data_IF_478606065451
#
_entry.id   IF_478606065451
#
_cell.length_a   1.000
_cell.length_b   1.000
_cell.length_c   1.000
_cell.angle_alpha   90.00
_cell.angle_beta   90.00
_cell.angle_gamma   90.00
#
_symmetry.space_group_name_H-M   'P 1'
#
loop_
_entity.id
_entity.type
_entity.pdbx_description
1 polymer ?
#
# COMPACT_ATOMS: atom_id res chain seq x y z
N UNK A 1 1.47 3.24 8.92
CA UNK A 1 2.73 4.04 8.98
C UNK A 1 1.57 4.71 7.45
N UNK A 2 2.17 5.64 6.89
CA UNK A 2 1.83 6.54 5.70
C UNK A 2 3.25 7.31 5.07
N UNK A 3 2.86 7.56 3.71
CA UNK A 3 4.11 7.87 2.90
C UNK A 3 2.99 8.61 1.76
N UNK A 4 3.01 10.08 1.75
CA UNK A 4 2.50 11.69 0.70
C UNK A 4 3.85 11.65 -0.11
N UNK A 5 3.62 11.55 -1.49
CA UNK A 5 4.72 11.53 -2.40
C UNK A 5 3.50 12.44 -3.48
N UNK A 6 3.81 13.76 -3.83
CA UNK A 6 3.04 14.34 -5.12
C UNK A 6 2.24 14.15 -4.60
N UNK A 7 0.99 13.80 -5.63
CA UNK A 7 -0.70 13.34 -5.60
C UNK A 7 -1.10 12.28 -4.60
N UNK A 8 0.13 11.49 -4.42
CA UNK A 8 -0.38 10.16 -3.22
C UNK A 8 -0.26 9.91 -2.38
N UNK A 9 -0.85 9.08 -1.74
CA UNK A 9 -0.69 8.89 -0.26
C UNK A 9 -1.42 7.43 -0.32
N UNK A 10 0.27 6.66 0.18
CA UNK A 10 0.20 5.86 0.67
C UNK A 10 -0.08 4.91 2.09
N UNK A 11 -0.50 4.45 2.73
CA UNK A 11 -0.89 3.52 3.83
C UNK A 11 -0.13 2.23 4.13
N UNK A 12 0.56 1.53 4.91
CA UNK A 12 0.91 0.06 5.43
C UNK A 12 0.42 0.17 6.78
N UNK A 13 -0.52 -1.29 7.05
CA UNK A 13 -0.80 -1.27 8.29
C UNK A 13 0.82 -2.77 9.19
N UNK A 14 0.42 -2.42 10.22
CA UNK A 14 1.54 -3.03 11.23
C UNK A 14 0.74 -4.53 11.42
N UNK A 15 -0.25 -4.94 10.81
CA UNK A 15 -1.03 -6.13 11.39
C UNK A 15 -0.50 -6.79 10.09
N UNK A 16 -0.23 -8.17 10.34
CA UNK A 16 -0.01 -9.63 9.30
C UNK A 16 -1.41 -9.64 8.58
N UNK A 17 -0.78 -9.69 6.67
CA UNK A 17 -2.30 -10.07 6.15
C UNK A 17 -3.18 -9.22 5.99
N UNK A 18 -2.96 -7.78 6.72
CA UNK A 18 -3.59 -6.54 5.61
C UNK A 18 -3.63 -6.44 4.92
N UNK A 19 -4.38 -5.75 3.73
CA UNK A 19 -4.23 -5.08 2.19
C UNK A 19 -3.25 -3.48 2.85
N UNK A 20 -2.53 -3.16 2.05
CA UNK A 20 -2.08 -2.03 1.63
C UNK A 20 -3.27 -1.29 0.92
N UNK A 21 -3.07 0.35 1.20
CA UNK A 21 -3.82 1.24 0.94
C UNK A 21 -2.96 2.28 0.03
N UNK A 22 -3.42 2.71 -1.09
CA UNK A 22 -3.04 3.97 -1.61
C UNK A 22 -3.98 4.67 -2.30
N UNK A 23 -3.99 6.11 -2.68
CA UNK A 23 -5.06 6.98 -2.80
C UNK A 23 -4.59 8.14 -3.51
N UNK A 24 -5.41 8.42 -4.74
CA UNK A 24 -4.75 10.07 -5.54
C UNK A 24 -6.23 10.93 -4.50
N UNK A 25 -4.91 11.84 -3.94
CA UNK A 25 -5.85 12.80 -2.97
C UNK A 25 -6.03 13.72 -3.96
N UNK A 26 -5.41 14.50 -5.06
CA UNK A 26 -5.75 15.59 -6.22
C UNK A 26 -7.07 14.74 -6.82
N UNK A 27 -7.92 13.59 -7.17
CA UNK A 27 -8.64 13.07 -7.91
C UNK A 27 -9.63 12.39 -6.72
N UNK A 28 -9.41 12.07 -5.84
CA UNK A 28 -10.09 11.49 -4.42
C UNK A 28 -9.10 12.07 -2.84
N UNK A 29 -10.15 13.16 -2.82
CA UNK A 29 -9.14 14.06 -1.42
C UNK A 29 -10.13 13.06 -0.17
N UNK A 30 -11.21 12.41 -0.74
CA UNK A 30 -12.03 11.81 0.60
C UNK A 30 -11.78 10.13 0.57
N UNK A 31 -10.53 9.69 0.44
CA UNK A 31 -9.75 8.53 0.45
C UNK A 31 -10.39 7.48 -0.11
N UNK A 32 -11.65 7.43 -0.91
CA UNK A 32 -12.58 6.51 -1.17
C UNK A 32 -12.16 4.94 -1.72
N UNK A 33 -11.29 5.21 -3.17
CA UNK A 33 -10.88 4.55 -3.66
C UNK A 33 -9.45 3.74 -3.77
N UNK A 34 -9.19 2.65 -2.85
CA UNK A 34 -7.99 2.38 -3.21
C UNK A 34 -7.37 1.53 -3.86
N UNK A 35 -6.73 2.04 -4.57
CA UNK A 35 -5.50 2.17 -5.90
C UNK A 35 -4.33 0.77 -5.65
N UNK A 36 -4.21 0.66 -4.38
CA UNK A 36 -3.48 -0.49 -3.76
C UNK A 36 -3.98 -2.15 -4.46
N UNK A 37 -5.36 -2.07 -4.08
CA UNK A 37 -6.04 -3.32 -5.44
C UNK A 37 -6.13 -3.23 -6.81
N UNK A 38 -5.78 -2.20 -7.47
CA UNK A 38 -5.56 -1.83 -9.17
C UNK A 38 -3.85 -2.22 -9.31
N UNK A 39 -4.22 -3.09 -10.59
CA UNK A 39 -3.26 -4.00 -10.96
C UNK A 39 -2.54 -3.05 -11.55
N UNK A 40 -2.49 -2.42 -12.09
CA UNK A 40 -2.01 -0.76 -13.20
C UNK A 40 -1.28 -0.41 -12.06
N UNK A 41 -1.72 -0.39 -10.86
CA UNK A 41 -0.61 0.63 -10.01
C UNK A 41 0.46 -0.09 -8.80
N UNK A 42 0.24 -1.14 -9.04
CA UNK A 42 1.26 -2.12 -8.15
C UNK A 42 2.48 -1.90 -8.26
N UNK A 43 3.02 -1.52 -9.29
CA UNK A 43 4.39 -0.79 -9.45
C UNK A 43 5.06 0.35 -8.56
N UNK A 44 4.11 1.22 -9.04
CA UNK A 44 3.21 2.75 -7.90
C UNK A 44 4.16 2.16 -6.48
N UNK A 45 2.90 1.11 -6.55
CA UNK A 45 3.20 0.64 -4.79
C UNK A 45 4.22 0.20 -4.27
N UNK A 46 4.85 -0.63 -5.27
CA UNK A 46 5.65 -1.24 -4.45
C UNK A 46 7.29 0.13 -4.47
N UNK A 47 7.17 1.33 -5.52
CA UNK A 47 8.20 2.85 -5.19
C UNK A 47 7.58 3.07 -3.61
N UNK A 48 6.25 3.55 -3.38
CA UNK A 48 5.89 3.70 -2.24
C UNK A 48 6.20 3.30 -1.24
N UNK A 49 6.26 1.73 -1.11
CA UNK A 49 6.69 0.57 0.35
C UNK A 49 8.22 1.21 0.09
N UNK A 50 9.25 0.59 -0.61
CA UNK A 50 10.61 1.23 -0.39
C UNK A 50 10.85 2.50 -0.40
N UNK A 51 10.30 3.35 -0.41
CA UNK A 51 10.19 4.98 -0.16
C UNK A 51 9.74 5.36 1.40
N UNK A 52 8.77 4.45 1.36
CA UNK A 52 8.47 4.16 3.29
C UNK A 52 9.42 3.95 3.93
N UNK A 53 10.15 2.56 3.57
CA UNK A 53 11.00 1.80 4.41
C UNK A 53 12.37 2.51 4.29
N UNK A 54 12.26 3.74 3.32
CA UNK A 54 13.40 4.71 3.24
C UNK A 54 13.63 5.60 4.19
N UNK A 55 12.24 6.29 4.37
CA UNK A 55 11.85 7.32 5.61
C UNK A 55 12.01 6.77 6.76
N UNK A 56 11.38 5.38 7.16
CA UNK A 56 11.68 5.09 8.72
C UNK A 56 13.32 4.40 9.24
N UNK A 57 14.14 4.27 7.94
CA UNK A 57 15.12 4.15 8.61
C UNK A 57 16.06 5.53 8.69
N UNK A 58 15.86 6.55 7.73
CA UNK A 58 16.32 7.84 7.99
C UNK A 58 15.86 8.36 9.10
N UNK A 59 14.96 8.09 10.10
CA UNK A 59 14.35 8.76 11.46
C UNK A 59 14.37 7.88 12.15
N UNK A 60 15.35 6.88 12.02
CA UNK A 60 15.86 5.43 12.99
C UNK A 60 15.18 4.72 13.20
N UNK A 61 13.67 4.37 12.96
CA UNK A 61 12.51 4.06 13.65
C UNK A 61 12.62 2.12 13.54
N UNK A 62 12.76 2.03 15.18
CA UNK A 62 13.15 0.85 15.71
C UNK A 62 12.50 -0.61 14.39
N UNK A 63 11.16 -0.21 14.39
CA UNK A 63 10.90 -1.27 13.71
C UNK A 63 10.95 -1.95 12.48
N UNK A 64 11.52 -1.10 11.90
CA UNK A 64 11.90 -1.22 10.39
C UNK A 64 12.52 -2.36 9.74
N UNK A 65 13.21 -3.23 10.30
CA UNK A 65 14.00 -4.54 9.80
C UNK A 65 12.52 -5.57 10.49
N UNK A 66 11.81 -5.36 11.25
CA UNK A 66 10.91 -6.32 11.75
C UNK A 66 9.33 -5.66 11.26
N UNK A 67 9.54 -5.12 10.05
CA UNK A 67 7.93 -4.79 9.48
C UNK A 67 7.12 -6.28 8.93
N UNK A 68 5.88 -6.29 9.22
CA UNK A 68 4.79 -7.89 9.05
C UNK A 68 4.94 -7.42 7.35
N UNK A 69 5.07 -9.04 6.91
CA UNK A 69 4.78 -9.33 5.20
C UNK A 69 3.36 -8.33 4.92
N UNK A 70 3.38 -7.69 3.78
CA UNK A 70 2.62 -7.08 2.74
C UNK A 70 1.21 -7.73 2.22
N UNK A 71 0.09 -7.73 1.96
CA UNK A 71 -1.01 -8.86 1.13
C UNK A 71 -1.20 -7.99 0.19
N UNK A 72 -0.69 -8.49 -0.83
CA UNK A 72 -0.66 -7.93 -2.29
C UNK A 72 -2.11 -8.67 -3.25
N UNK A 73 -2.91 -8.22 -3.72
CA UNK A 73 -3.98 -8.33 -4.34
C UNK A 73 -4.67 -7.44 -5.44
N UNK A 74 -5.23 -7.60 -6.52
CA UNK A 74 -6.38 -7.11 -6.99
C UNK A 74 -7.45 -7.28 -6.26
N UNK A 75 -8.02 -5.96 -6.62
CA UNK A 75 -9.93 -6.18 -6.61
C UNK A 75 -10.91 -7.54 -6.83
N UNK A 76 -10.77 -7.57 -8.05
CA UNK A 76 -11.19 -8.69 -7.96
C UNK A 76 -10.99 -10.29 -7.33
N UNK A 77 -9.73 -10.35 -6.45
CA UNK A 77 -9.37 -11.27 -5.76
C UNK A 77 -9.67 -11.00 -4.26
N UNK A 78 -9.78 -9.78 -4.26
CA UNK A 78 -10.57 -9.29 -2.93
C UNK A 78 -12.03 -9.66 -2.72
N UNK A 79 -12.76 -9.62 -3.71
CA UNK A 79 -14.15 -9.55 -3.87
C UNK A 79 -14.49 -11.11 -4.19
N UNK A 80 -13.34 -12.03 -4.16
CA UNK A 80 -13.39 -13.89 -4.70
C UNK A 80 -14.06 -14.38 -5.80
N UNK A 81 -13.11 -13.38 -6.26
CA UNK A 81 -12.81 -14.16 -8.09
C UNK A 81 -12.60 -15.79 -8.08
N UNK A 82 -13.00 -16.25 -8.20
CA UNK A 82 -13.38 -18.20 -8.41
C UNK A 82 -12.55 -18.42 -8.59
N UNK A 83 -11.10 -19.34 -8.02
CA UNK A 83 -10.67 -20.18 -9.16
C UNK A 83 -11.70 -20.94 -9.11
N UNK A 84 -12.07 -20.90 -10.81
CA UNK A 84 -12.99 -22.33 -10.90
C UNK A 84 -11.82 -22.57 -12.75
N UNK A 85 -10.76 -23.00 -12.91
CA UNK A 85 -10.20 -24.43 -13.53
C UNK A 85 -9.50 -25.46 -12.97
#
# INVERSE_FOLDING_TARGET
MSLCTGKYKYIRWLVPGEIEEMYDLENDPEELENLALESDYHELLAQFRQGTIDELRRTDAGMVDNLPPVKVMTREQLLGGTDRV
#
